data_IF_232247398827
#
_entry.id   IF_232247398827
#
_cell.length_a   1.000
_cell.length_b   1.000
_cell.length_c   1.000
_cell.angle_alpha   90.00
_cell.angle_beta   90.00
_cell.angle_gamma   90.00
#
_symmetry.space_group_name_H-M   'P 1'
#
loop_
_entity.id
_entity.type
_entity.pdbx_description
1 polymer ?
#
# COMPACT_ATOMS: atom_id res chain seq x y z
N UNK A 1 -15.25 8.26 -49.48
CA UNK A 1 -13.86 8.57 -48.81
C UNK A 1 -13.93 7.38 -47.19
N UNK A 2 -12.78 6.88 -48.14
CA UNK A 2 -12.94 5.42 -47.22
C UNK A 2 -11.25 5.34 -46.31
N UNK A 3 -11.95 4.94 -45.17
CA UNK A 3 -10.97 4.42 -43.88
C UNK A 3 -9.71 3.57 -44.33
N UNK A 4 -8.86 4.14 -44.21
CA UNK A 4 -7.49 3.39 -44.52
C UNK A 4 -7.17 2.34 -43.26
N UNK A 5 -6.48 3.34 -42.27
CA UNK A 5 -7.00 2.86 -41.09
C UNK A 5 -7.28 3.33 -39.92
N UNK A 6 -7.26 2.57 -38.85
CA UNK A 6 -7.72 2.77 -37.60
C UNK A 6 -6.66 1.91 -36.33
N UNK A 7 -5.91 3.35 -35.42
CA UNK A 7 -5.42 2.79 -34.44
C UNK A 7 -5.99 3.16 -32.54
N UNK A 8 -5.19 2.80 -32.08
CA UNK A 8 -5.61 3.27 -30.53
C UNK A 8 -4.00 3.52 -29.99
N UNK A 9 -3.93 4.42 -29.17
CA UNK A 9 -2.64 4.61 -28.88
C UNK A 9 -3.49 5.10 -27.44
N UNK A 10 -2.66 4.10 -26.65
CA UNK A 10 -2.91 3.85 -24.68
C UNK A 10 -1.29 3.89 -24.38
N UNK A 11 -1.18 4.52 -23.28
CA UNK A 11 0.34 4.89 -22.71
C UNK A 11 0.98 5.15 -23.54
N UNK A 12 1.12 6.04 -24.80
CA UNK A 12 1.79 6.16 -25.53
C UNK A 12 2.64 5.22 -26.68
N UNK A 13 1.81 3.99 -26.60
CA UNK A 13 2.32 2.45 -27.13
C UNK A 13 0.53 2.87 -28.62
N UNK A 14 1.27 1.93 -29.83
CA UNK A 14 0.16 1.91 -30.74
C UNK A 14 -0.12 0.71 -31.20
N UNK A 15 -1.53 1.38 -30.84
CA UNK A 15 -2.08 -0.54 -31.35
C UNK A 15 -2.92 -0.67 -32.57
N UNK A 16 -2.81 -1.34 -33.72
CA UNK A 16 -4.00 -1.31 -34.55
C UNK A 16 -4.98 -1.70 -34.63
N UNK A 17 -6.86 -1.19 -35.27
CA UNK A 17 -7.45 -2.02 -34.62
C UNK A 17 -7.75 -2.67 -36.07
N UNK A 18 -8.29 -3.73 -36.08
CA UNK A 18 -8.63 -4.93 -36.77
C UNK A 18 -10.20 -4.69 -37.10
N UNK A 19 -10.78 -4.79 -37.87
CA UNK A 19 -11.94 -4.86 -38.92
C UNK A 19 -12.61 -6.84 -39.32
N UNK A 20 -13.03 -7.27 -37.98
CA UNK A 20 -13.28 -8.70 -38.16
C UNK A 20 -14.72 -8.76 -38.88
N UNK A 21 -15.47 -10.21 -39.49
CA UNK A 21 -16.23 -10.12 -40.32
C UNK A 21 -17.70 -9.55 -39.72
N UNK A 22 -17.90 -9.59 -38.22
CA UNK A 22 -18.74 -9.12 -37.62
C UNK A 22 -19.30 -7.25 -37.73
N UNK A 23 -18.49 -6.45 -38.34
CA UNK A 23 -18.30 -5.12 -38.85
C UNK A 23 -17.77 -4.24 -37.57
N UNK A 24 -17.18 -4.51 -36.41
CA UNK A 24 -16.74 -4.16 -35.22
C UNK A 24 -15.28 -3.82 -35.41
N UNK A 25 -15.17 -2.47 -35.24
CA UNK A 25 -13.14 -2.67 -34.83
C UNK A 25 -12.67 -3.23 -33.79
N UNK A 26 -11.75 -4.21 -33.59
CA UNK A 26 -11.38 -4.97 -32.18
C UNK A 26 -9.42 -4.74 -32.40
N UNK A 27 -9.66 -4.30 -31.04
CA UNK A 27 -8.01 -4.08 -29.93
C UNK A 27 -7.50 -4.66 -29.83
N UNK A 28 -6.93 -5.59 -30.28
CA UNK A 28 -5.70 -6.91 -29.94
C UNK A 28 -4.60 -6.13 -29.44
N UNK A 29 -4.29 -6.10 -28.05
CA UNK A 29 -3.41 -5.75 -27.30
C UNK A 29 -3.18 -6.21 -25.83
N UNK A 30 -2.24 -5.96 -24.98
CA UNK A 30 -1.70 -6.02 -23.76
C UNK A 30 -2.12 -4.88 -23.53
N UNK A 31 -3.00 -5.10 -21.99
CA UNK A 31 -3.00 -4.10 -21.06
C UNK A 31 -1.59 -3.26 -20.57
N UNK A 32 -1.27 -2.09 -20.24
CA UNK A 32 -0.70 -1.23 -19.52
C UNK A 32 -0.32 -2.56 -18.65
N UNK A 33 1.63 -2.61 -18.48
CA UNK A 33 1.96 -3.51 -17.80
C UNK A 33 2.13 -2.92 -15.99
N UNK A 34 1.74 -1.69 -15.59
CA UNK A 34 1.72 -0.70 -14.51
C UNK A 34 0.67 -0.50 -14.14
N UNK A 35 -0.27 -0.06 -12.37
CA UNK A 35 -1.68 0.28 -12.36
C UNK A 35 -1.95 1.26 -12.95
N UNK A 36 -3.25 1.60 -13.22
CA UNK A 36 -3.97 2.75 -13.38
C UNK A 36 -4.14 3.72 -12.42
N UNK A 37 -3.90 3.23 -11.29
CA UNK A 37 -3.85 3.97 -9.63
C UNK A 37 -3.53 5.42 -9.61
N UNK A 38 -1.99 5.14 -10.14
CA UNK A 38 -1.15 6.38 -10.26
C UNK A 38 -1.53 7.54 -11.08
N UNK A 39 -2.17 7.04 -12.49
CA UNK A 39 -2.33 7.94 -13.41
C UNK A 39 -3.60 9.00 -13.05
N UNK A 40 -3.41 10.23 -13.78
CA UNK A 40 -4.42 11.03 -13.60
C UNK A 40 -5.85 10.75 -13.53
N UNK A 41 -6.52 10.67 -12.47
CA UNK A 41 -8.28 10.05 -12.68
C UNK A 41 -7.87 8.57 -12.68
N UNK A 42 -6.90 7.83 -12.40
CA UNK A 42 -7.06 6.62 -12.11
C UNK A 42 -7.18 5.80 -13.59
N UNK A 43 -6.98 6.16 -14.63
CA UNK A 43 -7.12 5.76 -15.56
C UNK A 43 -6.35 5.89 -16.76
N UNK A 44 -5.36 4.74 -18.18
CA UNK A 44 -4.91 5.07 -18.92
C UNK A 44 -6.08 6.11 -20.06
N UNK A 45 -6.00 7.11 -20.21
CA UNK A 45 -6.35 7.92 -21.88
C UNK A 45 -5.91 6.89 -23.04
N UNK A 46 -7.50 6.57 -23.57
CA UNK A 46 -7.51 5.44 -25.04
C UNK A 46 -7.27 7.01 -25.97
N UNK A 47 -6.43 7.11 -26.74
CA UNK A 47 -6.78 7.90 -28.04
C UNK A 47 -6.87 7.17 -29.61
N UNK A 48 -7.89 7.47 -30.13
CA UNK A 48 -8.13 6.53 -31.37
C UNK A 48 -8.50 7.46 -32.52
N UNK A 49 -7.31 7.06 -33.28
CA UNK A 49 -6.71 7.86 -34.86
C UNK A 49 -7.32 7.19 -35.71
N UNK A 50 -8.42 7.71 -36.67
CA UNK A 50 -8.60 7.24 -38.21
C UNK A 50 -7.95 8.23 -39.34
N UNK A 51 -7.47 7.19 -39.83
CA UNK A 51 -6.72 7.70 -41.50
C UNK A 51 -7.49 7.35 -42.84
N UNK A 52 -7.66 8.89 -43.73
CA UNK A 52 -8.60 7.88 -44.92
C UNK A 52 -6.95 8.42 -45.91
N UNK A 53 -7.85 7.47 -47.03
CA UNK A 53 -6.69 7.34 -48.16
C UNK A 53 -5.86 8.40 -48.77
N UNK A 54 -6.00 9.91 -48.55
CA UNK A 54 -5.77 10.93 -49.07
C UNK A 54 -4.54 11.48 -47.55
N UNK A 55 -5.08 10.64 -46.60
CA UNK A 55 -3.59 10.53 -45.14
C UNK A 55 -4.77 11.91 -44.34
N UNK A 56 -5.77 11.88 -44.37
CA UNK A 56 -6.36 13.23 -43.13
C UNK A 56 -6.29 12.19 -41.90
N UNK A 57 -6.32 12.87 -40.76
CA UNK A 57 -6.93 12.09 -39.29
C UNK A 57 -7.74 12.52 -38.76
N UNK A 58 -8.77 12.12 -38.46
CA UNK A 58 -9.75 12.11 -37.25
C UNK A 58 -9.06 11.76 -35.95
N UNK A 59 -9.60 12.66 -34.83
CA UNK A 59 -8.93 11.46 -33.79
C UNK A 59 -10.43 11.90 -32.61
N UNK A 60 -10.63 10.87 -31.40
CA UNK A 60 -11.13 10.86 -30.42
C UNK A 60 -10.28 10.39 -29.38
N UNK A 61 -10.85 11.51 -28.06
CA UNK A 61 -9.95 10.84 -26.66
C UNK A 61 -11.09 10.73 -25.79
N UNK A 62 -10.18 10.62 -24.25
CA UNK A 62 -10.99 10.81 -23.38
C UNK A 62 -11.83 12.21 -22.99
N UNK A 63 -11.36 13.31 -23.73
CA UNK A 63 -11.55 14.51 -23.37
C UNK A 63 -13.02 14.42 -24.87
N UNK A 64 -13.45 14.17 -25.47
CA UNK A 64 -14.31 13.68 -26.29
C UNK A 64 -16.17 13.52 -25.47
N UNK A 65 -16.54 14.58 -26.19
CA UNK A 65 -17.87 15.24 -24.86
C UNK A 65 -19.17 14.02 -25.14
N UNK A 66 -18.85 13.46 -26.53
CA UNK A 66 -19.54 11.88 -26.63
C UNK A 66 -19.41 10.52 -25.98
N UNK A 67 -17.85 10.34 -26.11
CA UNK A 67 -17.10 9.14 -26.38
C UNK A 67 -16.15 9.19 -25.44
N UNK A 68 -15.49 10.21 -24.55
CA UNK A 68 -14.97 10.50 -23.56
C UNK A 68 -14.57 9.25 -22.40
N UNK A 69 -15.99 9.36 -21.99
CA UNK A 69 -15.58 8.54 -20.68
C UNK A 69 -16.03 6.87 -21.30
N UNK A 70 -15.53 6.07 -22.35
CA UNK A 70 -15.86 5.40 -22.73
C UNK A 70 -14.57 4.90 -23.03
N UNK A 71 -13.68 5.73 -23.34
CA UNK A 71 -12.16 5.91 -23.64
C UNK A 71 -10.90 5.64 -22.55
N UNK A 72 -11.53 5.47 -21.45
CA UNK A 72 -10.71 5.78 -20.29
C UNK A 72 -10.94 4.32 -19.87
N UNK A 73 -9.22 3.40 -20.11
CA UNK A 73 -8.77 2.08 -19.38
C UNK A 73 -8.45 2.14 -18.16
N UNK A 74 -9.11 1.12 -17.27
CA UNK A 74 -8.11 0.88 -15.98
C UNK A 74 -7.43 -0.17 -15.98
N UNK A 75 -6.32 -0.72 -15.72
CA UNK A 75 -5.28 -1.47 -15.29
C UNK A 75 -4.97 -1.56 -14.28
N UNK A 76 -5.16 -2.78 -13.83
CA UNK A 76 -4.91 -3.40 -12.59
C UNK A 76 -3.62 -4.19 -12.30
N UNK A 77 -3.19 -3.86 -11.25
CA UNK A 77 -1.68 -5.01 -10.49
C UNK A 77 -2.18 -5.94 -9.87
N UNK A 78 -1.42 -6.77 -9.54
CA UNK A 78 -1.86 -8.23 -8.50
C UNK A 78 -0.42 -8.33 -7.47
N UNK A 79 0.38 -7.49 -7.54
CA UNK A 79 1.64 -7.72 -6.33
C UNK A 79 1.43 -7.04 -5.20
N UNK A 80 0.95 -7.92 -4.19
CA UNK A 80 1.04 -7.57 -2.56
C UNK A 80 1.75 -6.47 -1.97
N UNK A 81 0.97 -5.51 -1.35
CA UNK A 81 2.23 -4.08 -0.52
C UNK A 81 2.72 -5.38 0.59
N UNK A 82 4.09 -4.81 0.78
CA UNK A 82 5.02 -5.45 1.93
C UNK A 82 4.60 -4.71 3.17
N UNK A 83 4.23 -5.44 4.42
CA UNK A 83 4.37 -4.72 5.79
C UNK A 83 5.77 -5.54 6.47
N UNK A 84 6.44 -4.66 7.46
CA UNK A 84 7.94 -4.93 7.92
C UNK A 84 7.95 -4.05 9.31
N UNK A 85 7.55 -4.96 10.53
CA UNK A 85 7.61 -3.85 11.59
C UNK A 85 9.15 -4.09 11.96
N UNK A 86 9.42 -2.82 12.45
CA UNK A 86 11.01 -2.49 12.74
C UNK A 86 11.01 -2.12 13.95
N UNK A 87 9.84 -2.09 14.80
CA UNK A 87 9.96 -1.93 16.40
C UNK A 87 8.39 -2.52 17.00
N UNK A 88 8.55 -3.15 17.89
CA UNK A 88 9.54 -4.05 18.82
C UNK A 88 9.90 -5.26 18.05
N UNK A 89 11.33 -5.51 18.06
CA UNK A 89 11.23 -6.59 17.13
C UNK A 89 10.81 -7.84 17.94
N UNK A 90 10.45 -9.02 17.00
CA UNK A 90 9.50 -9.93 17.45
C UNK A 90 10.88 -10.57 18.44
N UNK A 91 10.32 -11.48 19.36
CA UNK A 91 10.74 -12.09 20.81
C UNK A 91 11.41 -10.61 21.54
N UNK A 92 11.71 -9.59 21.58
CA UNK A 92 12.07 -9.05 22.26
C UNK A 92 11.40 -8.56 23.57
N UNK A 93 12.55 -7.99 24.62
CA UNK A 93 12.13 -7.79 25.81
C UNK A 93 11.81 -6.09 25.90
N UNK A 94 11.00 -5.36 26.12
CA UNK A 94 11.15 -3.84 26.22
C UNK A 94 10.68 -3.11 27.74
N UNK A 95 11.57 -2.58 28.30
CA UNK A 95 11.45 -2.06 29.22
C UNK A 95 10.61 -1.10 29.66
N UNK A 96 9.26 -0.21 28.73
CA UNK A 96 8.28 0.79 28.51
C UNK A 96 6.90 -0.07 28.46
N UNK A 97 5.96 0.46 29.09
CA UNK A 97 4.66 0.05 29.08
C UNK A 97 3.89 1.14 28.16
N UNK A 98 4.57 1.81 27.21
CA UNK A 98 3.73 2.84 26.36
C UNK A 98 5.02 2.90 25.08
N UNK A 99 5.18 1.81 24.46
CA UNK A 99 6.13 1.76 23.62
C UNK A 99 5.51 2.50 22.36
N UNK A 100 6.57 3.09 21.48
CA UNK A 100 6.06 3.85 19.91
C UNK A 100 6.61 2.02 18.91
N UNK A 101 5.34 1.75 18.59
CA UNK A 101 5.77 0.99 17.50
C UNK A 101 5.56 1.69 16.12
N UNK A 102 7.17 1.01 15.82
CA UNK A 102 7.35 1.35 13.88
C UNK A 102 7.24 0.35 12.96
N UNK A 103 7.02 0.84 11.47
CA UNK A 103 6.62 0.18 10.45
C UNK A 103 6.68 0.19 8.98
N UNK A 104 6.89 -0.34 8.41
CA UNK A 104 7.20 0.35 6.91
C UNK A 104 6.35 -0.51 6.22
N UNK A 105 5.33 0.05 4.99
CA UNK A 105 4.03 0.09 4.27
C UNK A 105 4.95 0.35 2.87
N UNK A 106 5.06 -0.71 2.37
CA UNK A 106 5.95 -0.62 0.98
C UNK A 106 4.83 -1.26 -0.51
N UNK A 107 4.42 -0.59 -0.84
CA UNK A 107 4.50 -0.76 -3.06
C UNK A 107 4.94 -0.26 -3.80
N UNK A 108 5.28 -0.89 -5.08
CA UNK A 108 6.03 0.28 -5.69
C UNK A 108 5.65 0.12 -7.04
N UNK A 109 3.91 -0.23 -7.42
CA UNK A 109 2.98 -0.15 -8.33
C UNK A 109 1.93 0.44 -8.02
N UNK A 110 0.85 -0.11 -7.38
CA UNK A 110 -0.53 1.22 -7.30
C UNK A 110 0.12 1.88 -6.22
N UNK A 111 0.42 1.44 -5.49
CA UNK A 111 0.68 2.46 -4.23
C UNK A 111 0.01 1.68 -2.90
N UNK A 112 0.40 2.10 -1.71
CA UNK A 112 0.04 1.65 -0.28
C UNK A 112 -1.56 2.48 0.05
N UNK A 113 -2.47 1.76 -0.09
CA UNK A 113 -4.30 2.66 0.54
C UNK A 113 -3.74 2.93 2.13
N UNK A 114 -3.48 3.95 2.83
CA UNK A 114 -3.60 4.32 4.00
C UNK A 114 -4.77 3.98 4.84
N UNK A 115 -5.87 4.27 3.88
CA UNK A 115 -6.97 4.35 4.77
C UNK A 115 -7.44 2.25 5.04
N UNK A 116 -7.08 1.19 4.08
CA UNK A 116 -7.08 0.01 4.76
C UNK A 116 -6.60 -0.07 5.82
N UNK A 117 -5.27 0.38 6.27
CA UNK A 117 -4.58 0.01 7.36
C UNK A 117 -5.19 -0.69 9.01
N UNK A 118 -4.87 -1.77 8.99
CA UNK A 118 -5.05 -2.42 10.74
C UNK A 118 -3.94 -2.97 11.48
N UNK A 119 -3.85 -2.24 12.37
CA UNK A 119 -2.80 -2.00 13.38
C UNK A 119 -3.54 -2.66 14.65
N UNK A 120 -3.19 -3.75 15.06
CA UNK A 120 -4.38 -4.41 16.62
C UNK A 120 -3.05 -4.89 16.95
N UNK A 121 -3.23 -4.58 18.73
CA UNK A 121 -2.43 -4.47 20.03
C UNK A 121 -3.12 -6.16 20.60
N UNK A 122 -3.08 -7.18 20.65
CA UNK A 122 -3.48 -8.43 21.49
C UNK A 122 -4.82 -8.61 20.91
N UNK A 123 -4.87 -8.52 19.63
CA UNK A 123 -6.19 -8.83 18.94
C UNK A 123 -7.20 -8.09 19.27
N UNK A 124 -7.17 -6.70 19.92
CA UNK A 124 -7.97 -5.88 20.25
C UNK A 124 -8.74 -4.86 19.00
N UNK A 125 -9.24 -3.89 19.17
CA UNK A 125 -9.52 -3.30 18.37
C UNK A 125 -8.58 -2.43 17.20
N UNK A 126 -9.16 -2.22 16.41
CA UNK A 126 -8.61 -1.83 15.15
C UNK A 126 -8.07 0.07 15.06
N UNK A 127 -6.92 -0.26 14.75
CA UNK A 127 -6.49 1.02 15.07
C UNK A 127 -5.94 1.33 13.32
N UNK A 128 -6.73 2.83 12.77
CA UNK A 128 -6.53 2.85 11.58
C UNK A 128 -6.29 4.45 11.18
N UNK A 129 -5.76 4.49 9.96
CA UNK A 129 -5.57 5.81 9.45
C UNK A 129 -5.97 6.87 10.63
N UNK A 130 -5.51 8.27 11.14
CA UNK A 130 -6.01 8.80 11.87
C UNK A 130 -6.22 8.63 13.11
N UNK A 131 -5.51 8.18 14.30
CA UNK A 131 -6.17 7.72 15.39
C UNK A 131 -5.14 8.04 15.70
N UNK A 132 -5.47 8.33 17.02
CA UNK A 132 -4.40 9.55 18.27
C UNK A 132 -3.01 9.02 18.11
N UNK A 133 -2.13 9.75 18.32
CA UNK A 133 -0.59 8.79 18.16
C UNK A 133 -0.19 7.96 17.21
N UNK A 134 -0.86 7.97 15.97
CA UNK A 134 -0.78 7.12 14.82
C UNK A 134 -0.20 8.50 14.00
N UNK A 135 0.86 8.02 13.10
CA UNK A 135 1.77 9.05 12.13
C UNK A 135 1.67 7.89 10.94
N UNK A 136 1.70 8.03 9.91
CA UNK A 136 2.24 7.67 7.97
C UNK A 136 2.77 8.61 8.30
N UNK A 137 4.03 8.52 7.71
CA UNK A 137 5.12 9.61 6.69
C UNK A 137 5.05 9.02 5.43
N UNK A 138 5.11 9.77 4.53
CA UNK A 138 4.90 9.69 3.03
C UNK A 138 6.39 9.12 2.40
N UNK A 139 6.70 8.27 2.04
CA UNK A 139 7.92 7.87 1.01
C UNK A 139 7.91 7.32 0.18
N UNK A 140 9.12 7.12 -0.32
CA UNK A 140 8.97 6.68 -1.96
C UNK A 140 8.31 4.86 -1.69
N UNK A 141 7.14 4.82 -2.82
CA UNK A 141 6.71 3.52 -2.55
C UNK A 141 5.97 3.15 -1.35
N UNK A 142 5.32 3.99 -0.53
CA UNK A 142 4.58 3.69 0.41
C UNK A 142 4.54 5.11 1.70
N UNK A 143 4.73 3.85 2.81
CA UNK A 143 4.91 4.93 3.93
C UNK A 143 5.62 4.45 5.21
N UNK A 144 5.74 5.37 5.95
CA UNK A 144 6.69 4.83 6.94
C UNK A 144 5.81 5.39 8.49
N UNK A 145 5.33 3.76 9.09
CA UNK A 145 4.36 4.31 10.22
C UNK A 145 5.26 4.08 12.00
N UNK A 146 4.71 5.08 12.55
CA UNK A 146 4.88 5.45 14.02
C UNK A 146 3.40 5.10 14.34
N UNK A 147 3.29 4.39 15.77
CA UNK A 147 2.46 4.82 16.62
C UNK A 147 2.48 4.42 18.37
N UNK A 148 2.43 5.68 18.61
CA UNK A 148 2.51 5.69 19.91
C UNK A 148 1.81 5.41 20.92
N UNK A 149 2.07 4.26 21.45
CA UNK A 149 1.16 3.58 22.34
C UNK A 149 0.25 4.57 23.63
N UNK A 150 -0.88 4.95 23.37
CA UNK A 150 -1.46 5.56 24.24
C UNK A 150 -1.61 5.29 25.62
N UNK A 151 -1.86 4.17 26.03
CA UNK A 151 -1.88 3.73 27.24
C UNK A 151 -1.58 2.28 28.12
N UNK A 152 -1.18 2.87 28.95
CA UNK A 152 -0.28 1.20 29.31
C UNK A 152 -0.57 0.07 29.39
N UNK A 153 0.44 -0.69 28.39
CA UNK A 153 0.26 -2.02 28.44
C UNK A 153 0.76 -2.96 29.41
N UNK A 154 -0.18 -4.19 29.70
CA UNK A 154 -0.23 -5.04 30.97
C UNK A 154 1.55 -5.52 30.36
N UNK A 155 2.42 -6.07 31.81
CA UNK A 155 3.32 -6.86 31.44
C UNK A 155 3.25 -8.02 31.21
N UNK A 156 4.03 -8.64 30.43
CA UNK A 156 3.99 -10.23 29.55
C UNK A 156 4.17 -9.85 27.94
N UNK A 157 3.53 -10.85 27.39
CA UNK A 157 3.46 -11.10 25.90
C UNK A 157 2.67 -10.46 25.32
N UNK A 158 2.91 -9.49 24.46
CA UNK A 158 2.14 -8.63 23.46
C UNK A 158 2.31 -9.32 21.76
N UNK A 159 0.96 -9.23 21.24
CA UNK A 159 0.80 -9.45 19.91
C UNK A 159 0.86 -7.96 19.13
N UNK A 160 1.75 -7.74 18.16
CA UNK A 160 1.40 -6.44 17.50
C UNK A 160 1.27 -7.11 15.91
N UNK A 161 -0.13 -7.04 15.31
CA UNK A 161 -0.28 -7.41 13.79
C UNK A 161 -0.55 -5.79 13.01
N UNK A 162 0.12 -6.11 11.68
CA UNK A 162 -0.06 -5.03 10.83
C UNK A 162 -0.77 -5.55 9.74
N UNK A 163 -1.27 -5.06 9.37
CA UNK A 163 -2.09 -5.37 7.65
C UNK A 163 -2.74 -4.42 7.19
N UNK A 164 -2.51 -4.04 5.86
CA UNK A 164 -3.15 -2.83 4.65
C UNK A 164 -3.29 -3.61 3.07
N UNK A 165 -3.78 -2.69 2.19
CA UNK A 165 -4.01 -3.03 1.12
C UNK A 165 -3.39 -2.07 0.17
N UNK A 166 -2.91 -2.23 -1.14
CA UNK A 166 -3.15 -1.24 -1.83
C UNK A 166 -3.88 -0.47 -2.31
N UNK A 167 -3.53 0.13 -3.39
CA UNK A 167 -4.98 0.94 -4.08
C UNK A 167 -5.47 0.19 -5.52
N UNK A 168 -5.50 -1.04 -5.75
CA UNK A 168 -5.72 -1.75 -6.95
C UNK A 168 -6.45 -2.96 -5.50
N UNK A 169 -6.44 -2.99 -4.31
CA UNK A 169 -7.09 -4.03 -3.43
C UNK A 169 -6.50 -5.20 -2.71
N UNK A 170 -5.12 -5.34 -3.83
CA UNK A 170 -4.94 -6.73 -2.85
C UNK A 170 -4.30 -6.25 -1.61
N UNK A 171 -4.22 -7.44 -0.70
CA UNK A 171 -3.80 -7.11 0.92
C UNK A 171 -2.83 -7.84 0.65
N UNK A 172 -1.71 -6.94 1.60
CA UNK A 172 -0.81 -7.73 2.20
C UNK A 172 -1.04 -8.84 3.33
N UNK A 173 0.29 -9.67 3.11
CA UNK A 173 0.11 -10.94 3.81
C UNK A 173 0.27 -10.20 5.33
N UNK A 174 -0.58 -10.27 6.25
CA UNK A 174 -0.03 -9.43 7.75
C UNK A 174 0.90 -9.54 8.76
N UNK A 175 1.09 -8.93 8.67
CA UNK A 175 3.11 -9.01 9.67
C UNK A 175 2.62 -9.20 11.00
N UNK A 176 2.99 -9.96 11.79
CA UNK A 176 2.88 -10.03 13.34
C UNK A 176 3.87 -10.54 13.83
N UNK A 177 3.94 -9.67 15.30
CA UNK A 177 5.34 -10.26 16.01
C UNK A 177 5.09 -10.23 17.71
N UNK A 178 5.55 -11.01 18.47
CA UNK A 178 5.29 -10.89 19.72
C UNK A 178 6.51 -10.55 20.75
N UNK A 179 6.08 -9.60 21.57
CA UNK A 179 7.19 -9.08 21.91
C UNK A 179 6.85 -9.17 24.09
N UNK A 180 8.07 -9.06 24.64
CA UNK A 180 7.29 -9.32 26.59
C UNK A 180 7.77 -7.83 26.70
N UNK A 181 6.86 -7.59 27.63
CA UNK A 181 6.86 -5.83 28.43
C UNK A 181 7.16 -6.29 29.84
N UNK A 182 8.27 -5.65 30.08
CA UNK A 182 8.95 -5.99 31.50
C UNK A 182 9.71 -4.59 32.00
N UNK A 183 8.60 -4.28 32.48
CA UNK A 183 8.76 -2.88 33.13
C UNK A 183 8.99 -3.11 35.02
N UNK A 184 8.83 -4.43 35.28
CA UNK A 184 9.24 -4.25 36.58
C UNK A 184 11.02 -4.70 37.01
N UNK A 185 11.57 -3.59 37.87
CA UNK A 185 12.63 -3.72 38.36
C UNK A 185 13.24 -4.96 38.79
N UNK A 186 14.50 -5.49 38.95
CA UNK A 186 15.03 -6.97 39.88
C UNK A 186 15.09 -6.16 41.07
N UNK A 187 15.02 -7.28 42.10
CA UNK A 187 14.87 -6.60 43.33
C UNK A 187 16.06 -7.21 44.13
N UNK A 188 17.15 -6.39 44.72
CA UNK A 188 18.36 -7.10 45.49
C UNK A 188 18.26 -7.23 47.18
N UNK A 189 18.34 -8.53 47.56
CA UNK A 189 18.45 -8.59 48.88
C UNK A 189 19.62 -9.20 49.59
N UNK A 190 20.21 -8.41 50.67
CA UNK A 190 21.48 -8.95 51.21
C UNK A 190 21.13 -9.36 52.62
N UNK A 191 21.76 -10.78 52.26
CA UNK A 191 21.47 -11.59 53.66
C UNK A 191 22.83 -11.79 54.51
N UNK A 192 24.07 -10.61 54.23
CA UNK A 192 25.97 -11.16 54.45
C UNK A 192 25.96 -10.35 53.94
N UNK A 193 26.83 -9.19 54.53
CA UNK A 193 27.39 -9.37 56.02
C UNK A 193 26.29 -8.28 56.51
N UNK A 194 25.78 -8.94 58.05
CA UNK A 194 24.60 -7.92 59.03
C UNK A 194 24.79 -7.19 59.08
N UNK A 195 23.78 -5.90 59.24
CA UNK A 195 23.77 -4.49 59.53
C UNK A 195 24.78 -4.65 60.88
N UNK A 196 26.09 -3.31 60.61
CA UNK A 196 26.44 -3.28 61.88
C UNK A 196 28.04 -4.02 62.18
N UNK A 197 28.02 -5.03 60.38
CA UNK A 197 29.07 -5.88 60.92
C UNK A 197 30.61 -4.98 60.65
N UNK A 198 31.45 -5.09 61.75
CA UNK A 198 33.23 -3.57 61.37
C UNK A 198 33.89 -5.04 61.14
N UNK A 199 34.35 -5.53 59.86
CA UNK A 199 35.83 -6.59 60.08
C UNK A 199 37.04 -5.55 60.12
N UNK A 200 38.30 -5.54 61.09
CA UNK A 200 38.92 -5.32 61.10
C UNK A 200 39.98 -5.63 59.77
#
# INVERSE_FOLDING_TARGET
MSITTIKAIIDGQTHPLTLPEDGYYVLAGTAPAESSANEPGGYYGVKIVATDEAGNETTINQEDGTWGSQLQLTAYESVKPTVTITYPSNDSRINTCTPTITAQLRDNDSGVDPATLDLRINGGSKITQGAPGLTLTPVEGGYDLSYAVPEALPEGSTTISIGVSDKDGNAADPASITCTIAVTAPTISLSSPAEGLVTN
#
